data_IF_654105470687
#
_entry.id   IF_654105470687
#
_cell.length_a   1.000
_cell.length_b   1.000
_cell.length_c   1.000
_cell.angle_alpha   90.00
_cell.angle_beta   90.00
_cell.angle_gamma   90.00
#
_symmetry.space_group_name_H-M   'P 1'
#
loop_
_entity.id
_entity.type
_entity.pdbx_description
1 polymer ?
#
# COMPACT_ATOMS: atom_id res chain seq x y z
N UNK A 1 -1.25 -6.61 13.30
CA UNK A 1 -1.21 -5.64 14.02
C UNK A 1 -0.57 -4.32 12.35
N UNK A 2 -0.97 -3.63 12.23
CA UNK A 2 -0.65 -2.74 10.77
C UNK A 2 0.33 -1.40 11.39
N UNK A 3 1.28 -1.28 10.45
CA UNK A 3 1.96 -0.39 10.86
C UNK A 3 1.76 1.02 9.66
N UNK A 4 1.55 2.09 10.19
CA UNK A 4 1.68 2.92 9.25
C UNK A 4 2.94 4.22 9.20
N UNK A 5 3.93 3.95 8.10
CA UNK A 5 4.41 5.32 8.01
C UNK A 5 3.36 6.66 7.54
N UNK A 6 4.43 7.66 8.71
CA UNK A 6 3.56 9.01 8.54
C UNK A 6 4.51 9.90 7.56
N UNK A 7 4.52 10.21 6.10
CA UNK A 7 5.17 11.04 6.01
C UNK A 7 4.74 12.47 6.38
N UNK A 8 4.85 12.72 7.18
CA UNK A 8 4.19 14.00 7.58
C UNK A 8 3.05 14.91 7.16
N UNK A 9 2.34 13.96 6.50
CA UNK A 9 0.93 14.60 6.48
C UNK A 9 -0.29 14.94 7.31
N UNK A 10 -0.97 16.08 6.72
CA UNK A 10 -1.88 16.68 7.56
C UNK A 10 -2.88 15.78 7.94
N UNK A 11 -2.67 14.99 7.31
CA UNK A 11 -4.63 13.77 7.28
C UNK A 11 -3.77 12.34 7.33
N UNK A 12 -3.15 12.18 7.93
CA UNK A 12 -2.60 10.72 8.75
C UNK A 12 -3.59 10.42 9.23
N UNK A 13 -3.57 11.14 10.68
CA UNK A 13 -4.58 10.37 11.50
C UNK A 13 -6.52 10.05 10.86
N UNK A 14 -6.83 10.70 9.76
CA UNK A 14 -7.90 10.05 9.13
C UNK A 14 -7.71 8.93 8.61
N UNK A 15 -6.71 8.35 7.67
CA UNK A 15 -6.24 7.01 7.63
C UNK A 15 -6.02 5.89 9.07
N UNK A 16 -5.46 6.36 9.73
CA UNK A 16 -5.22 5.94 11.20
C UNK A 16 -6.48 5.68 11.84
N UNK A 17 -7.62 6.11 11.59
CA UNK A 17 -9.10 6.28 12.27
C UNK A 17 -9.55 4.99 11.69
N UNK A 18 -9.82 5.16 10.59
CA UNK A 18 -10.05 4.44 9.52
C UNK A 18 -9.26 2.68 9.71
N UNK A 19 -8.16 2.21 9.86
CA UNK A 19 -7.78 1.14 9.85
C UNK A 19 -7.60 0.71 11.15
N UNK A 20 -7.59 1.51 12.02
CA UNK A 20 -7.56 1.36 13.76
C UNK A 20 -9.32 0.75 14.17
N UNK A 21 -10.38 0.86 13.25
CA UNK A 21 -11.38 0.36 13.09
C UNK A 21 -11.63 -1.47 12.76
N UNK A 22 -10.50 -1.42 12.25
CA UNK A 22 -11.15 -3.29 11.89
C UNK A 22 -9.33 -3.78 12.69
N UNK A 23 -8.26 -3.09 12.80
CA UNK A 23 -7.22 -3.80 13.57
C UNK A 23 -5.99 -2.95 14.52
N UNK A 24 -5.18 -3.31 15.11
CA UNK A 24 -4.24 -2.83 15.80
C UNK A 24 -3.35 -1.76 14.81
N UNK A 25 -3.35 -0.35 14.98
CA UNK A 25 -2.05 0.48 14.23
C UNK A 25 -1.01 0.69 15.00
N UNK A 26 0.30 1.01 14.80
CA UNK A 26 1.45 1.75 15.12
C UNK A 26 1.39 2.63 14.08
N UNK A 27 1.85 3.72 14.68
CA UNK A 27 1.98 4.66 13.45
C UNK A 27 3.74 5.25 14.14
N UNK A 28 4.57 5.18 12.76
CA UNK A 28 5.98 6.04 13.16
C UNK A 28 6.13 6.91 12.04
N UNK A 29 7.20 7.71 11.99
CA UNK A 29 7.60 8.73 11.01
C UNK A 29 8.95 7.78 10.36
N UNK A 30 9.17 8.04 9.16
CA UNK A 30 10.15 7.29 8.19
C UNK A 30 11.39 7.19 8.48
N UNK A 31 11.87 8.91 9.76
CA UNK A 31 13.06 8.85 10.06
C UNK A 31 13.39 8.23 11.53
N UNK A 32 12.66 7.62 12.23
CA UNK A 32 12.25 6.85 13.32
C UNK A 32 13.07 5.99 13.24
N UNK A 33 14.22 5.15 14.26
CA UNK A 33 14.77 4.38 13.23
C UNK A 33 14.05 2.73 14.55
N UNK A 34 13.45 3.21 15.43
CA UNK A 34 12.53 1.78 15.77
C UNK A 34 11.47 1.68 14.73
N UNK A 35 11.71 2.01 14.07
CA UNK A 35 10.30 1.19 12.78
C UNK A 35 10.92 0.35 12.53
N UNK A 36 12.45 -0.36 12.09
CA UNK A 36 13.03 -1.56 11.88
C UNK A 36 12.70 -2.81 12.90
N UNK A 37 12.38 -2.31 14.72
CA UNK A 37 12.26 -3.17 15.43
C UNK A 37 10.68 -3.44 15.39
N UNK A 38 9.88 -3.38 14.37
CA UNK A 38 8.82 -3.69 14.48
C UNK A 38 8.44 -5.03 13.82
N UNK A 39 7.58 -5.50 14.12
CA UNK A 39 6.85 -7.25 13.55
C UNK A 39 5.48 -6.96 12.97
N UNK A 40 5.18 -6.24 12.21
CA UNK A 40 3.83 -5.81 11.55
C UNK A 40 3.40 -6.90 10.84
N UNK A 41 2.00 -6.93 10.44
CA UNK A 41 1.52 -8.16 9.63
C UNK A 41 1.47 -7.53 8.30
N UNK A 42 1.39 -6.18 7.70
CA UNK A 42 1.30 -5.20 6.75
C UNK A 42 2.10 -3.94 6.80
N UNK A 43 1.89 -3.38 5.95
CA UNK A 43 2.55 -1.53 6.37
C UNK A 43 1.79 -1.11 5.07
N UNK A 44 1.24 0.23 5.49
CA UNK A 44 1.16 1.34 4.74
C UNK A 44 1.56 2.66 4.83
N UNK A 45 2.27 2.85 4.33
CA UNK A 45 2.82 4.24 3.38
C UNK A 45 1.89 5.18 3.11
N UNK A 46 1.92 6.40 3.83
CA UNK A 46 0.77 7.15 4.18
C UNK A 46 0.98 8.72 2.89
N UNK A 47 0.29 9.57 2.47
CA UNK A 47 0.36 10.15 1.57
C UNK A 47 1.73 11.10 2.60
N UNK A 48 2.40 12.72 1.88
CA UNK A 48 2.92 13.25 2.23
C UNK A 48 3.33 14.51 1.34
N UNK A 49 4.08 15.29 2.07
CA UNK A 49 4.74 16.57 1.18
C UNK A 49 6.19 15.94 0.37
N UNK A 50 6.40 16.96 -0.69
CA UNK A 50 8.06 17.15 -1.17
C UNK A 50 7.85 15.52 -2.30
N UNK A 51 9.56 14.19 -2.65
CA UNK A 51 9.38 14.16 -3.63
C UNK A 51 9.73 12.52 -2.98
N UNK A 52 9.42 11.43 -3.32
CA UNK A 52 9.86 10.11 -2.84
C UNK A 52 11.11 9.36 -2.87
N UNK A 53 12.18 10.77 -3.09
CA UNK A 53 13.73 10.24 -3.00
C UNK A 53 14.24 11.36 -2.68
N UNK A 54 13.61 12.45 -1.87
CA UNK A 54 14.64 13.42 -1.07
C UNK A 54 15.12 13.05 0.12
N UNK A 55 14.48 11.92 0.36
CA UNK A 55 15.30 10.72 1.81
C UNK A 55 15.79 9.37 1.28
N UNK A 56 16.61 8.50 1.64
CA UNK A 56 16.51 7.07 1.31
C UNK A 56 15.71 6.37 2.59
N UNK A 57 14.64 7.23 3.14
CA UNK A 57 14.05 6.47 4.45
C UNK A 57 12.81 5.31 3.85
N UNK A 58 12.18 5.81 2.96
CA UNK A 58 10.58 5.11 2.85
C UNK A 58 11.51 3.86 1.61
N UNK A 59 12.70 4.18 1.08
CA UNK A 59 13.54 2.76 0.35
C UNK A 59 13.57 1.87 1.29
N UNK A 60 14.28 2.13 2.09
CA UNK A 60 15.20 1.29 3.53
C UNK A 60 13.91 0.53 4.16
N UNK A 61 12.56 1.26 4.17
CA UNK A 61 11.43 0.83 4.69
C UNK A 61 10.53 0.13 4.05
N UNK A 62 10.64 0.17 2.94
CA UNK A 62 10.06 -0.79 1.33
C UNK A 62 10.76 -1.88 1.95
N UNK A 63 12.20 -1.96 1.84
CA UNK A 63 13.15 -3.42 1.41
C UNK A 63 13.33 -3.43 2.93
N UNK A 64 13.07 -3.38 3.85
CA UNK A 64 12.89 -4.01 4.83
C UNK A 64 11.96 -5.27 5.25
N UNK A 65 10.54 -4.46 4.64
CA UNK A 65 8.72 -5.49 4.59
C UNK A 65 9.19 -5.79 3.36
N UNK A 66 9.87 -6.17 2.26
CA UNK A 66 9.42 -6.41 1.45
C UNK A 66 8.92 -7.91 0.85
N UNK A 67 8.39 -8.41 2.28
CA UNK A 67 8.00 -9.81 1.58
C UNK A 67 6.33 -9.81 2.95
N UNK A 68 6.55 -8.71 3.40
CA UNK A 68 5.34 -8.27 3.71
C UNK A 68 3.76 -7.77 2.68
N UNK A 69 2.93 -7.35 3.10
CA UNK A 69 1.86 -6.70 2.08
C UNK A 69 2.21 -5.45 2.49
N UNK A 70 2.37 -4.35 1.50
CA UNK A 70 2.37 -2.70 1.25
C UNK A 70 1.13 -2.45 0.59
N UNK A 71 0.71 -1.37 1.20
CA UNK A 71 0.12 -0.25 0.33
C UNK A 71 0.42 1.33 0.58
N UNK A 72 1.02 1.48 -0.48
CA UNK A 72 1.42 2.70 -0.91
C UNK A 72 0.23 3.71 -1.15
N UNK A 73 0.24 5.06 -0.53
CA UNK A 73 -0.70 6.01 -0.74
C UNK A 73 -0.20 7.61 -0.99
N UNK A 74 -0.30 7.71 -1.86
CA UNK A 74 -0.14 9.31 -2.77
C UNK A 74 1.65 9.12 -2.99
N UNK A 75 2.11 9.74 -2.07
CA UNK A 75 3.87 10.07 -1.82
C UNK A 75 4.14 8.56 -1.57
N UNK A 76 3.33 7.57 -0.85
CA UNK A 76 3.62 6.16 -0.90
C UNK A 76 3.78 4.87 -2.12
N UNK A 77 2.74 5.48 -2.62
CA UNK A 77 2.40 5.28 -4.85
C UNK A 77 3.78 5.70 -5.01
N UNK A 78 4.09 6.38 -5.05
CA UNK A 78 5.62 6.86 -5.77
C UNK A 78 6.51 6.55 -5.36
N UNK A 79 6.80 6.51 -4.33
CA UNK A 79 7.99 5.44 -3.75
C UNK A 79 8.00 4.45 -3.72
N UNK A 80 6.80 3.18 -4.14
CA UNK A 80 6.93 2.11 -4.47
C UNK A 80 7.06 2.12 -5.86
N UNK A 81 6.53 3.10 -6.93
CA UNK A 81 6.89 3.56 -8.35
C UNK A 81 9.06 3.27 -7.99
N UNK A 82 9.30 4.41 -7.52
CA UNK A 82 10.66 4.58 -7.48
C UNK A 82 11.36 3.09 -7.09
N UNK A 83 10.98 2.99 -5.89
CA UNK A 83 11.56 1.39 -5.75
C UNK A 83 11.77 0.49 -6.78
N UNK A 84 11.02 0.20 -7.44
CA UNK A 84 10.55 -1.14 -8.67
C UNK A 84 11.11 -0.38 -10.02
N UNK A 85 11.95 0.29 -10.12
CA UNK A 85 12.87 1.31 -10.88
C UNK A 85 11.90 2.42 -12.23
N UNK A 86 10.80 2.05 -11.93
CA UNK A 86 10.08 3.74 -12.44
C UNK A 86 10.68 5.10 -12.18
N UNK A 87 9.93 5.40 -12.33
CA UNK A 87 10.38 7.18 -12.46
C UNK A 87 8.67 7.93 -12.37
N UNK A 88 9.17 8.77 -10.81
CA UNK A 88 8.34 10.43 -10.55
C UNK A 88 8.27 11.96 -11.17
N UNK A 89 7.60 12.41 -12.07
CA UNK A 89 7.58 13.22 -12.99
C UNK A 89 6.90 14.15 -12.11
N UNK A 90 6.86 15.40 -12.72
CA UNK A 90 5.48 16.62 -12.60
C UNK A 90 4.73 16.08 -13.78
N UNK A 91 3.19 16.22 -13.03
CA UNK A 91 2.28 16.33 -14.20
C UNK A 91 1.81 16.97 -14.69
N UNK A 92 0.90 17.10 -15.87
CA UNK A 92 0.74 18.02 -16.43
C UNK A 92 -0.11 19.06 -16.10
N UNK A 93 -0.33 19.15 -14.74
CA UNK A 93 -1.71 19.93 -14.15
C UNK A 93 -0.85 19.83 -12.23
N UNK A 94 -1.61 20.69 -11.87
CA UNK A 94 -1.46 21.01 -10.52
C UNK A 94 -2.52 20.56 -9.77
N UNK A 95 -2.72 19.49 -8.97
CA UNK A 95 -4.00 19.04 -8.55
C UNK A 95 -3.85 19.56 -6.96
N UNK A 96 -4.57 19.96 -6.82
CA UNK A 96 -5.33 20.48 -5.44
C UNK A 96 -6.51 20.65 -4.54
N UNK A 97 -6.70 19.45 -4.46
CA UNK A 97 -8.58 19.13 -4.23
C UNK A 97 -9.76 18.61 -4.71
N UNK A 98 -8.65 17.65 -6.45
CA UNK A 98 -9.80 17.75 -7.62
C UNK A 98 -10.75 16.48 -7.42
N UNK A 99 -11.87 16.45 -7.75
CA UNK A 99 -12.29 15.48 -8.07
C UNK A 99 -12.58 14.92 -9.21
N UNK A 100 -12.11 13.69 -9.59
CA UNK A 100 -12.09 13.32 -10.60
C UNK A 100 -12.93 11.54 -10.59
N UNK A 101 -12.81 11.00 -11.68
CA UNK A 101 -13.76 9.55 -12.17
C UNK A 101 -12.65 9.13 -12.36
N UNK A 102 -12.21 7.90 -11.32
CA UNK A 102 -11.19 6.37 -11.59
C UNK A 102 -12.02 5.74 -12.00
N UNK A 103 -11.22 4.61 -13.43
CA UNK A 103 -11.78 4.00 -14.27
C UNK A 103 -10.69 2.66 -13.61
N UNK A 104 -11.41 1.54 -13.42
CA UNK A 104 -11.21 0.15 -12.64
C UNK A 104 -10.49 -0.27 -14.63
N UNK A 105 -9.09 -0.80 -14.81
CA UNK A 105 -9.04 -1.45 -15.99
C UNK A 105 -8.76 -2.88 -15.96
N UNK A 106 -8.20 -3.13 -14.88
CA UNK A 106 -8.24 -4.66 -14.15
C UNK A 106 -8.60 -5.22 -12.55
N UNK A 107 -9.12 -6.24 -12.40
CA UNK A 107 -9.43 -7.04 -11.26
C UNK A 107 -8.31 -6.72 -10.24
N UNK A 108 -8.70 -5.74 -9.18
CA UNK A 108 -7.52 -5.93 -8.07
C UNK A 108 -8.14 -6.28 -6.80
N UNK A 109 -7.69 -6.91 -5.44
CA UNK A 109 -8.09 -7.40 -4.35
C UNK A 109 -8.59 -6.13 -3.63
N UNK A 110 -7.67 -4.82 -3.78
CA UNK A 110 -8.19 -3.29 -3.61
C UNK A 110 -9.74 -3.41 -3.69
N UNK A 111 -10.35 -3.11 -4.88
CA UNK A 111 -11.61 -2.83 -5.84
C UNK A 111 -12.71 -4.16 -5.85
N UNK A 112 -12.14 -5.38 -4.90
CA UNK A 112 -12.93 -6.03 -4.73
C UNK A 112 -14.50 -5.73 -4.22
N UNK A 113 -15.54 -6.10 -4.78
CA UNK A 113 -17.32 -5.49 -4.74
C UNK A 113 -17.30 -4.11 -5.05
N UNK A 114 -16.80 -3.14 -5.83
CA UNK A 114 -16.89 -1.88 -6.07
C UNK A 114 -17.29 -1.54 -7.37
N UNK A 115 -17.51 -0.36 -7.94
CA UNK A 115 -18.44 -0.30 -9.04
C UNK A 115 -16.72 0.00 -9.91
N UNK A 116 -16.93 -0.65 -11.07
CA UNK A 116 -16.08 -0.38 -12.40
C UNK A 116 -15.36 0.80 -12.61
N UNK A 117 -16.38 2.02 -12.09
CA UNK A 117 -16.01 3.65 -12.05
C UNK A 117 -16.49 4.16 -10.70
N UNK A 118 -15.77 5.46 -9.95
CA UNK A 118 -15.74 5.78 -9.07
C UNK A 118 -14.96 7.08 -8.84
N UNK A 119 -15.73 8.04 -7.94
CA UNK A 119 -15.06 9.09 -7.93
C UNK A 119 -14.08 8.94 -6.25
N UNK A 120 -12.80 9.93 -6.96
CA UNK A 120 -11.70 9.81 -6.26
C UNK A 120 -11.34 11.38 -6.03
N UNK A 121 -10.68 11.60 -4.94
CA UNK A 121 -9.75 13.18 -4.44
C UNK A 121 -8.41 12.68 -4.75
N UNK A 122 -7.94 13.96 -5.49
CA UNK A 122 -6.58 14.02 -5.68
C UNK A 122 -5.86 15.21 -5.47
N UNK A 123 -5.16 15.20 -4.57
CA UNK A 123 -3.94 16.22 -3.81
C UNK A 123 -2.61 16.23 -4.82
N UNK A 124 -2.31 15.92 -6.04
CA UNK A 124 -0.84 15.35 -6.06
C UNK A 124 -0.26 16.72 -7.50
N UNK A 125 0.51 16.79 -8.05
CA UNK A 125 1.13 17.28 -8.71
C UNK A 125 2.36 15.99 -9.30
N UNK A 126 2.85 15.49 -8.75
CA UNK A 126 3.51 14.46 -9.27
C UNK A 126 3.03 13.34 -9.36
N UNK A 127 3.45 12.60 -10.39
CA UNK A 127 2.54 11.17 -11.13
C UNK A 127 3.76 9.96 -11.27
N UNK A 128 3.40 9.22 -11.01
CA UNK A 128 4.19 8.00 -12.11
C UNK A 128 4.39 7.77 -13.73
N UNK A 129 5.23 8.40 -14.14
CA UNK A 129 5.69 8.21 -15.52
C UNK A 129 4.89 7.38 -16.10
N UNK A 130 4.18 7.17 -17.58
CA UNK A 130 3.87 6.04 -17.86
C UNK A 130 4.89 5.34 -19.01
N UNK A 131 5.56 6.52 -19.79
CA UNK A 131 6.69 6.34 -20.21
C UNK A 131 8.22 5.18 -19.60
N UNK A 132 8.23 5.25 -18.86
CA UNK A 132 9.13 4.17 -17.56
C UNK A 132 8.74 3.66 -16.79
N UNK A 133 7.64 3.30 -17.06
CA UNK A 133 6.69 2.57 -16.10
C UNK A 133 6.98 0.67 -15.76
N UNK A 134 7.01 0.29 -15.00
CA UNK A 134 8.23 -0.64 -14.40
C UNK A 134 7.33 -1.78 -15.34
N UNK A 135 7.65 -3.27 -15.74
CA UNK A 135 6.99 -4.09 -16.07
C UNK A 135 6.49 -4.91 -15.11
N UNK A 136 7.28 -5.20 -13.91
CA UNK A 136 6.76 -5.47 -12.58
C UNK A 136 5.16 -4.88 -12.27
N UNK A 137 4.86 -4.08 -12.28
CA UNK A 137 3.58 -3.58 -12.23
C UNK A 137 2.64 -3.48 -13.04
N UNK A 138 1.33 -3.74 -12.32
CA UNK A 138 0.16 -4.08 -13.43
C UNK A 138 -0.78 -2.49 -13.00
N UNK A 139 -1.50 -2.26 -14.01
CA UNK A 139 -2.18 -0.90 -13.72
C UNK A 139 -3.43 -1.25 -13.78
N UNK A 140 -4.12 -1.12 -12.35
CA UNK A 140 -5.39 -1.73 -12.55
C UNK A 140 -6.45 -0.47 -12.11
N UNK A 141 -5.94 0.61 -12.58
CA UNK A 141 -6.80 1.70 -12.13
C UNK A 141 -6.33 2.97 -12.91
N UNK A 142 -7.33 4.20 -13.84
CA UNK A 142 -6.99 5.11 -14.50
C UNK A 142 -7.66 6.02 -14.49
N UNK A 143 -7.26 7.70 -14.13
CA UNK A 143 -7.91 8.32 -15.03
C UNK A 143 -7.50 8.80 -16.46
N UNK A 144 -7.82 9.94 -17.19
CA UNK A 144 -7.83 10.67 -18.50
C UNK A 144 -6.71 10.79 -18.38
N UNK A 145 -5.94 10.96 -17.62
CA UNK A 145 -4.32 12.14 -17.49
C UNK A 145 -3.57 11.08 -16.83
N UNK A 146 -4.06 10.38 -15.83
CA UNK A 146 -2.76 9.35 -14.91
C UNK A 146 -3.16 7.86 -14.79
N UNK A 147 -2.03 6.98 -14.09
CA UNK A 147 -2.62 6.12 -13.40
C UNK A 147 -2.87 6.38 -12.14
N UNK A 148 -3.94 5.69 -11.86
CA UNK A 148 -4.46 6.31 -10.39
C UNK A 148 -4.01 4.80 -9.47
N UNK A 149 -4.29 3.68 -10.04
CA UNK A 149 -3.61 2.15 -8.97
C UNK A 149 -2.89 1.52 -9.75
N UNK A 150 -1.85 0.61 -8.83
CA UNK A 150 -1.33 -0.15 -9.37
C UNK A 150 -0.87 -1.34 -8.56
N UNK A 151 -0.52 -2.35 -9.08
CA UNK A 151 -0.34 -3.51 -7.32
C UNK A 151 0.97 -4.27 -8.85
N UNK A 152 2.21 -4.63 -7.56
CA UNK A 152 3.17 -6.09 -8.09
C UNK A 152 2.73 -6.76 -8.72
N UNK A 153 2.93 -7.85 -9.97
CA UNK A 153 2.74 -8.87 -10.28
C UNK A 153 2.74 -10.42 -9.26
N UNK A 154 3.73 -10.33 -8.49
CA UNK A 154 4.16 -11.85 -7.64
C UNK A 154 4.33 -11.08 -6.09
N UNK A 155 4.53 -9.76 -5.64
CA UNK A 155 4.81 -9.29 -4.13
C UNK A 155 3.33 -8.30 -3.82
N UNK A 156 2.81 -8.94 -2.90
CA UNK A 156 1.51 -8.17 -1.95
C UNK A 156 1.74 -6.89 -2.17
N UNK A 157 2.46 -5.74 -2.83
CA UNK A 157 2.52 -4.47 -3.01
C UNK A 157 1.08 -3.73 -3.82
N UNK A 158 0.64 -3.14 -3.14
CA UNK A 158 -0.66 -2.07 -3.58
C UNK A 158 -0.43 -0.88 -3.56
N UNK A 159 -1.01 -0.40 -4.45
CA UNK A 159 -0.71 1.62 -4.88
C UNK A 159 -1.78 2.04 -5.14
N UNK A 160 -2.23 3.54 -4.56
CA UNK A 160 -3.05 3.99 -5.01
C UNK A 160 -2.63 5.56 -5.16
N UNK A 161 -2.59 6.41 -5.95
CA UNK A 161 -2.44 7.51 -5.97
C UNK A 161 -3.49 8.59 -5.40
N UNK A 162 -4.48 8.72 -5.49
CA UNK A 162 -5.41 9.29 -4.65
C UNK A 162 -5.54 9.34 -3.42
N UNK A 163 -6.31 9.55 -2.77
CA UNK A 163 -6.62 9.92 -1.04
C UNK A 163 -7.53 9.23 -0.48
N UNK A 164 -7.78 7.99 -0.23
CA UNK A 164 -8.87 7.50 0.84
C UNK A 164 -9.30 7.63 1.34
N UNK A 165 -8.75 8.07 2.48
CA UNK A 165 -9.05 8.97 3.45
C UNK A 165 -9.63 10.24 3.54
N UNK A 166 -9.98 10.74 2.38
CA UNK A 166 -10.59 11.82 1.84
C UNK A 166 -12.07 12.07 1.61
N UNK A 167 -13.05 12.50 2.38
CA UNK A 167 -14.78 12.38 2.47
C UNK A 167 -15.17 12.63 1.15
N UNK A 168 -14.31 13.01 0.36
CA UNK A 168 -14.89 13.33 -1.08
C UNK A 168 -14.12 11.97 -2.16
N UNK A 169 -13.17 11.10 -1.50
CA UNK A 169 -13.54 10.23 -2.33
C UNK A 169 -14.42 8.92 -2.03
N UNK A 170 -15.18 8.27 -2.93
CA UNK A 170 -16.03 7.22 -2.81
C UNK A 170 -15.37 5.85 -2.55
N UNK A 171 -15.92 5.09 -1.37
CA UNK A 171 -15.69 3.73 -1.24
C UNK A 171 -14.18 3.80 -0.79
N UNK A 172 -13.86 4.64 0.16
CA UNK A 172 -11.78 5.25 0.98
C UNK A 172 -11.86 3.74 2.07
N UNK A 173 -13.21 3.89 2.30
CA UNK A 173 -13.04 2.53 3.42
C UNK A 173 -13.15 1.79 3.30
N UNK A 174 -14.12 0.92 2.07
CA UNK A 174 -13.90 -0.44 2.00
C UNK A 174 -12.39 -0.48 0.98
N UNK A 175 -11.79 0.37 0.27
CA UNK A 175 -10.57 -0.07 0.01
C UNK A 175 -9.81 -0.42 0.86
N UNK A 176 -9.70 0.33 2.09
CA UNK A 176 -8.81 0.17 2.99
C UNK A 176 -8.93 -0.79 3.85
N UNK A 177 -10.47 -1.10 3.91
CA UNK A 177 -10.84 -2.69 4.24
C UNK A 177 -10.35 -3.88 3.69
N UNK A 178 -10.98 -3.76 2.22
CA UNK A 178 -9.92 -4.75 1.19
C UNK A 178 -8.95 -5.05 1.90
N UNK A 179 -7.57 -4.02 1.74
CA UNK A 179 -6.77 -4.29 1.84
C UNK A 179 -6.06 -5.34 3.29
N UNK A 180 -6.86 -4.68 4.15
CA UNK A 180 -6.98 -5.83 5.54
C UNK A 180 -7.63 -6.78 5.82
N UNK A 181 -8.47 -7.01 5.42
CA UNK A 181 -9.30 -8.83 4.70
C UNK A 181 -8.23 -9.42 3.76
N UNK A 182 -7.17 -8.91 2.93
CA UNK A 182 -5.91 -9.45 2.48
C UNK A 182 -5.20 -9.94 3.35
N UNK A 183 -4.64 -9.41 4.47
CA UNK A 183 -3.95 -9.10 5.21
C UNK A 183 -4.34 -10.04 6.21
N UNK A 184 -5.64 -10.49 6.79
CA UNK A 184 -5.82 -11.34 7.74
C UNK A 184 -6.10 -12.85 7.47
N UNK A 185 -6.44 -12.67 5.86
CA UNK A 185 -6.57 -14.12 5.13
C UNK A 185 -4.86 -14.36 4.71
N UNK A 186 -4.30 -13.92 4.62
CA UNK A 186 -2.52 -14.24 4.85
C UNK A 186 -2.14 -14.84 6.46
N UNK A 187 -2.60 -14.36 6.99
CA UNK A 187 -2.15 -14.66 8.50
C UNK A 187 -2.27 -15.93 8.64
N UNK A 188 -3.48 -16.31 8.09
CA UNK A 188 -4.76 -17.44 8.56
C UNK A 188 -4.35 -18.58 7.81
N UNK A 189 -3.34 -18.47 6.78
CA UNK A 189 -2.60 -19.58 5.86
C UNK A 189 -1.39 -19.69 6.68
N UNK A 190 -0.89 -19.08 7.42
CA UNK A 190 0.53 -19.25 8.03
C UNK A 190 0.41 -20.08 9.20
N UNK A 191 -1.11 -19.60 10.00
CA UNK A 191 -1.02 -20.11 11.22
C UNK A 191 -1.72 -22.18 11.26
N UNK A 192 -2.21 -22.27 9.67
CA UNK A 192 -2.59 -23.74 9.62
C UNK A 192 -1.52 -24.36 9.32
N UNK A 193 -0.01 -24.08 8.67
CA UNK A 193 1.38 -24.73 8.24
C UNK A 193 2.14 -24.61 9.89
N UNK A 194 1.80 -24.59 10.80
CA UNK A 194 2.39 -24.60 12.04
C UNK A 194 1.73 -25.42 13.36
N UNK A 195 0.64 -25.82 13.24
CA UNK A 195 0.12 -26.97 13.59
C UNK A 195 0.29 -28.44 13.15
N UNK A 196 1.16 -28.64 12.60
CA UNK A 196 1.19 -30.43 12.29
C UNK A 196 2.50 -31.14 13.45
N UNK A 197 1.90 -31.09 14.67
CA UNK A 197 2.54 -32.25 15.26
C UNK A 197 2.49 -33.07 14.86
N UNK A 198 3.52 -34.14 14.29
CA UNK A 198 3.94 -35.25 13.38
C UNK A 198 5.37 -35.69 13.10
N UNK A 199 6.47 -35.68 14.64
CA UNK A 199 7.43 -36.02 14.25
C UNK A 199 7.17 -37.35 15.00
N UNK A 200 6.80 -38.49 15.09
CA UNK A 200 6.64 -39.85 15.85
C UNK A 200 8.29 -40.14 15.63
N UNK A 201 9.36 -40.20 16.81
CA UNK A 201 10.21 -40.76 17.15
C UNK A 201 10.53 -42.16 17.01
N UNK A 202 11.02 -42.65 15.68
CA UNK A 202 11.36 -43.82 15.64
C UNK A 202 12.78 -44.23 16.11
N UNK A 203 12.56 -44.85 17.34
CA UNK A 203 13.48 -45.83 17.97
C UNK A 203 13.49 -46.92 17.75
N UNK A 204 14.66 -47.19 16.57
CA UNK A 204 15.35 -48.45 16.35
C UNK A 204 16.65 -48.76 17.25
N UNK A 205 16.10 -49.64 18.24
CA UNK A 205 17.08 -50.52 19.05
C UNK A 205 17.53 -51.15 17.89
N UNK A 206 18.80 -51.99 17.94
CA UNK A 206 19.34 -52.78 17.31
C UNK A 206 20.74 -53.30 18.61
N UNK A 207 20.56 -54.40 18.52
CA UNK A 207 21.56 -55.56 19.43
C UNK A 207 22.83 -55.51 18.92
#
# INVERSE_FOLDING_TARGET
>A
MILIVDNYDSFTYNLVNIVAGYTDVVVKYPDDPTVFDLQPDAVIISPGPGHPEDTDDLNSIIKHFEDLPILGICLGAQALTCYYKGHVIQGASVLHGKIDTMHQLKPTVLYEGLPEAFKIMRYHSLISDPETFPESLVITGETTDCIQSFEHHDTPHYRIQYHPDSFATEHGTEIIHNFIKLVEKGASSHDTYSKNPNTTELNATRH
#
